data_IF_272153260902
#
_entry.id   IF_272153260902
#
_cell.length_a   1.000
_cell.length_b   1.000
_cell.length_c   1.000
_cell.angle_alpha   90.00
_cell.angle_beta   90.00
_cell.angle_gamma   90.00
#
_symmetry.space_group_name_H-M   'P 1'
#
loop_
_entity.id
_entity.type
_entity.pdbx_description
1 polymer ?
#
# COMPACT_ATOMS: atom_id res chain seq x y z
N UNK A 1 -21.45 9.32 -0.47
CA UNK A 1 -19.94 9.50 -0.41
C UNK A 1 -18.43 8.78 -0.70
N UNK A 2 -17.63 8.87 -1.49
CA UNK A 2 -16.56 8.09 -1.41
C UNK A 2 -15.41 8.07 -0.33
N UNK A 3 -15.60 6.84 -0.03
CA UNK A 3 -15.52 5.72 1.75
C UNK A 3 -13.96 6.49 2.12
N UNK A 4 -12.92 7.01 0.54
CA UNK A 4 -11.47 6.67 1.03
C UNK A 4 -11.26 8.43 1.40
N UNK A 5 -11.68 9.31 2.25
CA UNK A 5 -11.21 10.42 2.58
C UNK A 5 -10.71 10.23 3.86
N UNK A 6 -9.40 10.89 4.06
CA UNK A 6 -9.16 10.89 5.69
C UNK A 6 -9.89 12.31 6.29
N UNK A 7 -9.89 12.21 7.45
CA UNK A 7 -11.16 13.37 8.40
C UNK A 7 -10.63 14.43 8.28
N UNK A 8 -9.82 14.75 7.75
CA UNK A 8 -8.95 16.54 7.20
C UNK A 8 -9.80 17.18 6.14
N UNK A 9 -9.72 15.67 4.92
CA UNK A 9 -10.20 16.05 4.07
C UNK A 9 -11.68 15.89 3.61
N UNK A 10 -12.57 14.98 4.85
CA UNK A 10 -14.01 15.46 5.09
C UNK A 10 -13.85 16.54 5.52
N UNK A 11 -13.53 17.27 6.97
CA UNK A 11 -13.97 18.68 7.23
C UNK A 11 -13.70 19.37 6.19
N UNK A 12 -12.82 19.54 5.43
CA UNK A 12 -12.19 20.65 4.07
C UNK A 12 -13.57 20.88 3.14
N UNK A 13 -14.29 19.04 2.67
CA UNK A 13 -15.43 18.95 1.62
C UNK A 13 -16.46 19.48 2.55
N UNK A 14 -16.37 19.68 3.86
CA UNK A 14 -17.84 20.05 4.28
C UNK A 14 -18.05 21.74 4.28
N UNK A 15 -16.72 21.88 4.54
CA UNK A 15 -16.86 23.83 4.58
C UNK A 15 -16.58 24.45 3.01
N UNK A 16 -16.19 23.51 1.91
CA UNK A 16 -16.09 23.66 0.45
C UNK A 16 -17.70 23.96 0.45
N UNK A 17 -18.19 22.60 0.80
CA UNK A 17 -19.78 22.59 0.86
C UNK A 17 -20.93 23.82 0.96
N UNK A 18 -20.44 24.18 2.22
CA UNK A 18 -20.84 25.75 3.03
C UNK A 18 -20.99 26.64 2.04
N UNK A 19 -19.11 27.18 1.59
CA UNK A 19 -18.87 28.32 0.58
C UNK A 19 -20.08 28.33 -0.68
N UNK A 20 -19.62 27.06 -0.90
CA UNK A 20 -20.53 26.89 -2.59
C UNK A 20 -22.42 26.62 -2.30
N UNK A 21 -23.01 26.21 -1.32
CA UNK A 21 -24.31 26.81 -1.23
C UNK A 21 -24.76 28.01 -0.48
N UNK A 22 -23.68 29.09 0.20
CA UNK A 22 -23.61 30.31 -0.07
C UNK A 22 -24.07 31.01 -1.28
N UNK A 23 -22.99 31.08 -1.61
CA UNK A 23 -22.46 31.61 -3.26
C UNK A 23 -23.30 31.08 -4.19
N UNK A 24 -24.04 30.10 -3.99
CA UNK A 24 -25.71 29.79 -4.83
C UNK A 24 -26.10 30.56 -4.15
N UNK A 25 -26.59 31.12 -3.21
CA UNK A 25 -27.46 32.11 -2.88
C UNK A 25 -27.70 33.14 -3.07
N UNK A 26 -26.16 33.76 -2.84
CA UNK A 26 -25.66 35.23 -3.20
C UNK A 26 -26.20 35.61 -4.69
N UNK A 27 -25.87 34.12 -5.32
CA UNK A 27 -26.19 34.44 -7.02
C UNK A 27 -27.70 34.64 -7.14
N UNK A 28 -28.38 33.68 -6.30
CA UNK A 28 -29.88 34.15 -6.28
C UNK A 28 -30.41 35.15 -5.94
N UNK A 29 -29.65 36.08 -4.72
CA UNK A 29 -29.80 37.12 -4.41
C UNK A 29 -29.42 38.49 -5.30
N UNK A 30 -28.56 38.58 -6.50
CA UNK A 30 -28.08 39.18 -6.68
C UNK A 30 -26.81 40.11 -6.25
N UNK A 31 -26.36 39.92 -5.64
CA UNK A 31 -25.54 39.99 -4.76
C UNK A 31 -23.97 39.20 -4.64
N UNK A 32 -24.07 38.48 -5.43
CA UNK A 32 -22.86 37.63 -5.93
C UNK A 32 -21.55 38.55 -6.73
N UNK A 33 -20.12 38.88 -5.89
CA UNK A 33 -19.23 39.50 -5.98
C UNK A 33 -17.90 38.39 -7.12
N UNK A 34 -17.20 38.97 -7.53
CA UNK A 34 -15.94 38.40 -8.21
C UNK A 34 -15.31 37.53 -7.20
N UNK A 35 -15.18 38.25 -5.75
CA UNK A 35 -14.41 37.14 -4.68
C UNK A 35 -14.92 36.13 -4.53
N UNK A 36 -16.29 35.99 -4.56
CA UNK A 36 -17.27 35.09 -4.09
C UNK A 36 -16.71 34.22 -5.19
N UNK A 37 -17.03 34.31 -6.73
CA UNK A 37 -16.69 33.38 -7.60
C UNK A 37 -15.19 32.85 -7.62
N UNK A 38 -14.28 33.82 -7.80
CA UNK A 38 -12.85 33.62 -7.08
C UNK A 38 -12.88 32.29 -6.36
N UNK A 39 -13.30 32.45 -5.10
CA UNK A 39 -13.30 31.29 -3.85
C UNK A 39 -14.43 30.13 -4.09
N UNK A 40 -15.38 30.16 -5.01
CA UNK A 40 -16.17 28.82 -5.45
C UNK A 40 -15.10 27.89 -6.39
N UNK A 41 -14.62 29.12 -7.21
CA UNK A 41 -13.51 28.50 -7.99
C UNK A 41 -12.63 27.22 -7.80
N UNK A 42 -12.11 28.03 -6.68
CA UNK A 42 -10.61 27.88 -5.54
C UNK A 42 -10.98 26.41 -5.18
N UNK A 43 -12.40 26.60 -4.13
CA UNK A 43 -12.95 25.41 -3.95
C UNK A 43 -13.15 24.13 -4.71
N UNK A 44 -13.90 23.98 -5.99
CA UNK A 44 -14.42 23.33 -6.63
C UNK A 44 -12.41 22.73 -6.74
N UNK A 45 -11.85 23.61 -7.58
CA UNK A 45 -10.29 22.68 -7.97
C UNK A 45 -9.53 22.37 -6.40
N UNK A 46 -9.71 22.57 -5.65
CA UNK A 46 -9.24 22.09 -4.33
C UNK A 46 -10.03 20.49 -3.78
N UNK A 47 -11.16 20.24 -4.09
CA UNK A 47 -12.30 19.51 -3.98
C UNK A 47 -11.80 18.37 -5.07
N UNK A 48 -11.65 18.55 -6.29
CA UNK A 48 -11.01 17.41 -7.35
C UNK A 48 -9.73 17.47 -7.12
N UNK A 49 -9.12 18.29 -6.43
CA UNK A 49 -7.56 17.72 -6.19
C UNK A 49 -7.39 16.50 -5.27
N UNK A 50 -8.43 16.70 -3.58
CA UNK A 50 -8.92 16.15 -2.49
C UNK A 50 -9.32 14.64 -2.98
N UNK A 51 -10.34 14.35 -4.68
CA UNK A 51 -10.64 13.22 -4.63
C UNK A 51 -9.73 12.49 -5.11
N UNK A 52 -9.12 13.27 -6.31
CA UNK A 52 -8.13 12.28 -6.99
C UNK A 52 -6.54 11.78 -6.21
N UNK A 53 -6.39 12.89 -5.07
CA UNK A 53 -5.63 12.02 -4.17
C UNK A 53 -6.16 10.85 -3.42
N UNK A 54 -7.21 11.20 -3.21
CA UNK A 54 -7.85 9.92 -2.25
C UNK A 54 -7.92 8.68 -2.92
N UNK A 55 -8.19 8.87 -4.23
CA UNK A 55 -8.15 7.92 -5.30
C UNK A 55 -6.89 6.85 -5.48
N UNK A 56 -6.06 8.13 -5.43
CA UNK A 56 -4.41 7.39 -5.84
C UNK A 56 -4.00 7.00 -4.92
N UNK A 57 -4.36 7.12 -3.85
CA UNK A 57 -3.99 6.44 -2.45
C UNK A 57 -4.46 5.40 -1.70
N UNK A 58 -5.89 5.01 -2.63
CA UNK A 58 -6.59 3.84 -2.73
C UNK A 58 -5.60 2.76 -3.36
N UNK A 59 -5.34 2.98 -4.54
CA UNK A 59 -4.76 2.50 -6.01
C UNK A 59 -3.37 1.74 -5.19
N UNK A 60 -2.68 3.05 -4.56
CA UNK A 60 -1.11 2.71 -4.24
C UNK A 60 -1.21 1.29 -3.07
N UNK A 61 -2.40 1.86 -1.78
CA UNK A 61 -2.48 0.71 -0.74
C UNK A 61 -2.84 -0.72 -1.01
N UNK A 62 -4.37 -0.71 -2.56
CA UNK A 62 -4.64 -1.51 -2.70
C UNK A 62 -3.35 -2.50 -3.59
N UNK A 63 -2.49 -1.75 -4.32
CA UNK A 63 -1.57 -2.53 -4.99
C UNK A 63 -0.63 -3.26 -3.90
N UNK A 64 -0.01 -2.77 -3.16
CA UNK A 64 0.63 -3.22 -1.82
C UNK A 64 0.38 -4.28 -1.10
N UNK A 65 -0.72 -3.86 -0.81
CA UNK A 65 -1.57 -5.35 0.04
C UNK A 65 -1.78 -6.48 -0.95
N UNK A 66 -2.05 -6.26 -2.52
CA UNK A 66 -2.08 -7.23 -3.42
C UNK A 66 -0.50 -8.07 -3.57
N UNK A 67 0.43 -7.09 -3.42
CA UNK A 67 1.70 -7.99 -3.37
C UNK A 67 1.99 -8.59 -2.13
N UNK A 68 1.59 -8.31 -1.03
CA UNK A 68 2.09 -8.68 0.34
C UNK A 68 1.11 -10.54 0.16
N UNK A 69 -0.24 -10.53 -0.67
CA UNK A 69 -0.75 -11.89 -0.91
C UNK A 69 -0.13 -12.64 -2.19
N UNK A 70 0.94 -11.74 -2.47
CA UNK A 70 1.51 -12.70 -3.85
C UNK A 70 2.05 -14.15 -3.83
N UNK A 71 2.65 -14.01 -2.57
CA UNK A 71 3.44 -15.43 -2.07
C UNK A 71 2.53 -16.72 -1.80
N UNK A 72 2.22 -17.33 -2.37
CA UNK A 72 1.57 -18.44 -2.25
C UNK A 72 2.12 -19.68 -0.99
N UNK A 73 1.63 -19.75 -0.23
CA UNK A 73 2.15 -20.97 0.75
C UNK A 73 2.08 -21.92 0.50
N UNK A 74 2.63 -22.77 -0.14
CA UNK A 74 2.53 -24.11 -0.37
C UNK A 74 3.16 -25.27 0.72
N UNK A 75 2.57 -24.58 1.92
CA UNK A 75 3.29 -25.56 3.08
C UNK A 75 2.86 -26.96 2.84
N UNK A 76 3.44 -27.73 3.46
CA UNK A 76 2.59 -29.18 3.97
C UNK A 76 2.99 -29.77 5.22
N UNK A 77 2.09 -30.64 5.96
CA UNK A 77 3.19 -31.07 7.26
C UNK A 77 4.22 -31.94 6.67
N UNK A 78 5.18 -31.74 7.70
CA UNK A 78 6.43 -32.79 7.21
C UNK A 78 6.59 -34.09 7.86
N UNK A 79 5.23 -34.86 8.59
CA UNK A 79 4.81 -35.67 8.96
C UNK A 79 4.17 -36.42 7.79
N UNK A 80 2.79 -35.86 7.83
CA UNK A 80 2.18 -36.62 7.01
C UNK A 80 1.63 -35.81 5.82
N UNK A 81 2.89 -35.21 4.98
CA UNK A 81 2.45 -34.74 3.54
C UNK A 81 1.59 -33.96 3.67
N UNK A 82 0.19 -33.57 4.62
CA UNK A 82 -0.86 -33.17 3.86
C UNK A 82 -0.94 -31.60 3.98
N UNK A 83 -1.45 -30.72 3.14
CA UNK A 83 -1.67 -29.50 3.21
C UNK A 83 -3.21 -28.96 3.60
N UNK A 84 -4.03 -29.58 3.44
CA UNK A 84 -5.13 -29.20 3.73
C UNK A 84 -5.44 -29.42 5.40
N UNK A 85 -4.80 -30.12 6.36
CA UNK A 85 -4.53 -30.71 7.58
C UNK A 85 -4.50 -29.03 8.23
N UNK A 86 -3.43 -28.27 7.52
CA UNK A 86 -2.55 -27.14 8.15
C UNK A 86 -3.79 -26.36 8.86
N UNK A 87 -3.44 -25.76 9.81
CA UNK A 87 -4.02 -24.19 10.06
C UNK A 87 -3.04 -23.17 10.79
N UNK A 88 -2.76 -21.94 9.47
CA UNK A 88 -1.95 -20.95 10.36
C UNK A 88 -2.02 -20.37 11.87
N UNK A 89 -1.14 -20.89 12.67
CA UNK A 89 -1.11 -20.34 13.72
C UNK A 89 -0.75 -19.20 14.37
N UNK A 90 0.32 -18.98 13.56
CA UNK A 90 1.00 -17.47 14.06
C UNK A 90 1.81 -16.85 13.05
N UNK A 91 2.70 -15.59 12.34
CA UNK A 91 4.15 -15.29 12.09
C UNK A 91 5.30 -15.55 13.04
N UNK A 92 6.14 -15.64 12.29
CA UNK A 92 7.25 -15.99 13.55
C UNK A 92 8.65 -14.91 12.38
N UNK A 93 9.54 -14.39 12.97
CA UNK A 93 10.39 -13.82 12.16
C UNK A 93 11.75 -15.04 12.33
N UNK A 94 12.75 -15.53 11.50
CA UNK A 94 14.17 -16.00 11.52
C UNK A 94 15.05 -14.60 12.20
N UNK A 95 16.60 -15.41 12.35
CA UNK A 95 17.56 -14.84 12.86
C UNK A 95 17.72 -13.76 11.80
N UNK A 96 17.39 -13.63 10.79
CA UNK A 96 17.71 -12.82 9.55
C UNK A 96 16.55 -11.83 9.56
N UNK A 97 15.34 -11.91 10.35
CA UNK A 97 14.18 -10.87 10.27
C UNK A 97 13.24 -11.04 9.22
N UNK A 98 13.25 -12.19 8.51
CA UNK A 98 12.35 -12.41 7.72
C UNK A 98 10.89 -13.60 8.33
N UNK A 99 10.07 -12.92 7.94
CA UNK A 99 8.32 -13.35 8.32
C UNK A 99 8.42 -14.55 7.80
N UNK A 100 8.04 -15.23 8.44
CA UNK A 100 7.18 -16.96 7.76
C UNK A 100 6.26 -17.26 8.56
N UNK A 101 5.43 -17.96 7.87
CA UNK A 101 3.85 -18.65 8.81
C UNK A 101 4.40 -20.37 9.23
N UNK A 102 3.95 -19.97 10.68
CA UNK A 102 3.68 -21.08 11.43
C UNK A 102 2.70 -21.63 11.52
N UNK A 103 2.63 -22.61 11.52
CA UNK A 103 1.73 -23.94 11.39
C UNK A 103 1.31 -24.77 12.12
N UNK A 104 0.07 -25.12 12.47
CA UNK A 104 -0.07 -26.65 13.67
C UNK A 104 -1.28 -27.68 12.40
N UNK A 105 -0.28 -28.82 12.17
CA UNK A 105 -1.18 -29.51 11.40
C UNK A 105 -2.42 -30.40 12.61
N UNK A 106 -3.85 -30.26 12.00
CA UNK A 106 -4.80 -30.99 12.53
C UNK A 106 -4.73 -32.16 13.27
N UNK A 107 -3.84 -33.46 12.17
CA UNK A 107 -3.88 -34.52 11.85
C UNK A 107 -2.60 -35.32 13.01
N UNK A 108 -1.29 -34.47 12.88
CA UNK A 108 -0.25 -35.32 12.97
C UNK A 108 -0.20 -34.22 14.77
N UNK A 109 -0.72 -33.05 15.20
CA UNK A 109 -1.07 -32.71 16.18
C UNK A 109 0.54 -31.68 16.41
N UNK A 110 1.37 -31.37 15.54
CA UNK A 110 2.46 -30.91 15.67
C UNK A 110 2.51 -29.54 14.91
N UNK A 111 3.35 -28.28 15.42
CA UNK A 111 3.61 -27.21 15.15
C UNK A 111 5.16 -27.49 14.53
N UNK A 112 4.99 -26.28 13.23
CA UNK A 112 6.38 -26.00 12.37
C UNK A 112 6.29 -25.08 11.92
N UNK A 113 7.54 -24.39 11.67
CA UNK A 113 7.78 -23.04 10.94
C UNK A 113 7.79 -23.38 9.30
N UNK A 114 7.24 -22.73 8.43
CA UNK A 114 7.73 -22.79 6.92
C UNK A 114 8.58 -22.26 6.78
N UNK A 115 9.68 -23.12 6.14
CA UNK A 115 10.73 -22.36 5.65
C UNK A 115 11.21 -21.39 5.04
N UNK A 116 9.90 -20.47 4.40
CA UNK A 116 10.29 -19.48 3.30
C UNK A 116 9.35 -18.59 3.92
N UNK A 117 9.57 -17.60 3.66
CA UNK A 117 9.28 -16.06 3.53
C UNK A 117 7.72 -16.15 3.11
N UNK A 118 6.76 -15.27 4.17
CA UNK A 118 5.61 -15.44 3.73
C UNK A 118 4.99 -14.20 2.72
N UNK A 119 5.85 -13.13 2.29
CA UNK A 119 5.81 -11.88 1.72
C UNK A 119 6.86 -12.04 0.96
N UNK A 120 6.71 -10.45 -0.19
CA UNK A 120 7.54 -10.85 -1.29
C UNK A 120 8.87 -9.87 -0.69
N UNK A 121 8.81 -8.94 -0.04
CA UNK A 121 9.80 -8.20 0.38
C UNK A 121 10.96 -9.24 1.15
N UNK A 122 10.40 -9.95 2.01
CA UNK A 122 11.35 -10.83 2.61
C UNK A 122 11.77 -12.54 1.62
N UNK A 123 10.81 -12.68 0.47
CA UNK A 123 11.24 -13.98 -0.33
C UNK A 123 12.59 -12.88 -0.99
N UNK A 124 12.90 -11.44 -1.82
CA UNK A 124 13.50 -11.24 -2.76
C UNK A 124 15.16 -11.66 -1.72
N UNK A 125 15.42 -11.28 -0.71
CA UNK A 125 16.86 -11.52 0.26
C UNK A 125 16.86 -13.03 -0.10
N UNK A 126 15.88 -13.89 0.29
CA UNK A 126 15.61 -15.52 0.79
C UNK A 126 16.38 -15.96 -0.26
N UNK A 127 15.59 -15.86 -2.00
CA UNK A 127 15.68 -15.96 -3.12
C UNK A 127 17.64 -16.02 -3.45
N UNK A 128 18.07 -14.79 -2.99
CA UNK A 128 19.30 -14.35 -3.26
C UNK A 128 20.11 -15.58 -2.90
N UNK A 129 19.72 -15.62 -1.61
CA UNK A 129 21.00 -16.57 -0.82
C UNK A 129 20.12 -18.12 -1.26
N UNK A 130 19.80 -18.60 -1.80
CA UNK A 130 19.04 -20.05 -2.58
C UNK A 130 19.80 -19.51 -3.70
N UNK A 131 19.92 -18.52 -4.57
CA UNK A 131 20.78 -18.54 -5.76
C UNK A 131 22.36 -18.69 -5.27
N UNK A 132 23.19 -17.81 -4.62
CA UNK A 132 24.17 -18.10 -3.97
C UNK A 132 24.84 -19.57 -3.59
N UNK A 133 23.79 -20.01 -3.13
CA UNK A 133 23.99 -21.73 -2.61
C UNK A 133 24.28 -22.69 -3.58
N UNK A 134 23.56 -22.13 -4.77
CA UNK A 134 23.16 -23.41 -6.21
C UNK A 134 24.20 -23.29 -6.45
N UNK A 135 24.89 -21.99 -7.09
CA UNK A 135 25.95 -21.60 -8.07
C UNK A 135 27.23 -22.32 -6.86
N UNK A 136 27.09 -21.84 -5.51
CA UNK A 136 28.37 -22.80 -5.00
C UNK A 136 28.01 -23.78 -5.06
N UNK A 137 26.77 -24.77 -5.35
CA UNK A 137 26.35 -26.33 -5.57
C UNK A 137 27.43 -26.26 -7.08
N UNK A 138 26.77 -25.83 -8.01
CA UNK A 138 27.26 -26.26 -9.30
C UNK A 138 28.59 -25.62 -9.91
N UNK A 139 29.34 -24.70 -8.73
CA UNK A 139 30.60 -24.62 -9.20
C UNK A 139 31.49 -25.99 -8.25
N UNK A 140 31.40 -26.84 -7.47
CA UNK A 140 31.68 -28.01 -7.03
C UNK A 140 32.13 -28.97 -7.91
N UNK A 141 32.94 -29.37 -7.73
CA UNK A 141 33.43 -30.50 -8.58
C UNK A 141 33.29 -31.96 -8.54
N UNK A 142 31.73 -31.86 -7.31
CA UNK A 142 31.53 -33.52 -7.53
C UNK A 142 30.37 -33.58 -8.13
N UNK A 143 29.36 -32.98 -9.14
CA UNK A 143 28.49 -32.97 -9.30
C UNK A 143 28.67 -33.48 -10.64
N UNK A 144 27.40 -34.76 -10.92
CA UNK A 144 27.42 -35.07 -12.04
C UNK A 144 26.66 -33.77 -13.27
N UNK A 145 27.31 -34.32 -14.65
CA UNK A 145 27.13 -33.47 -15.71
C UNK A 145 25.60 -33.16 -15.90
N UNK A 146 24.59 -33.95 -15.56
CA UNK A 146 23.17 -34.17 -16.23
C UNK A 146 22.79 -33.52 -14.87
N UNK A 147 22.83 -33.29 -13.63
CA UNK A 147 22.48 -32.73 -12.83
C UNK A 147 22.67 -31.16 -12.50
N UNK A 148 24.01 -31.09 -13.36
CA UNK A 148 24.40 -29.63 -13.36
C UNK A 148 23.88 -28.96 -14.25
N UNK A 149 23.45 -29.44 -15.47
CA UNK A 149 23.05 -28.71 -16.27
C UNK A 149 21.23 -28.49 -15.93
N UNK A 150 20.48 -29.56 -15.11
CA UNK A 150 19.21 -29.14 -14.33
C UNK A 150 19.51 -28.50 -13.18
N UNK A 151 20.06 -28.02 -12.23
CA UNK A 151 20.46 -27.29 -11.37
C UNK A 151 21.21 -25.45 -12.00
N UNK A 152 21.78 -25.89 -13.55
CA UNK A 152 21.75 -24.61 -14.09
C UNK A 152 20.16 -24.09 -14.61
N UNK A 153 19.72 -24.55 -15.12
CA UNK A 153 18.41 -24.68 -15.89
C UNK A 153 17.54 -23.58 -14.68
N UNK A 154 17.19 -24.96 -13.33
CA UNK A 154 16.59 -23.87 -12.40
C UNK A 154 17.16 -22.59 -12.32
N UNK A 155 18.65 -22.81 -11.71
CA UNK A 155 18.97 -21.22 -11.17
C UNK A 155 18.88 -20.03 -12.32
N UNK A 156 19.19 -20.42 -13.28
CA UNK A 156 18.58 -19.19 -14.40
C UNK A 156 16.97 -18.94 -14.61
N UNK A 157 16.14 -20.03 -14.16
CA UNK A 157 14.93 -19.74 -14.25
C UNK A 157 14.66 -19.19 -12.22
N UNK A 158 14.92 -19.21 -11.74
CA UNK A 158 15.49 -18.20 -10.34
C UNK A 158 15.63 -17.02 -10.73
N UNK A 159 16.31 -16.78 -11.45
CA UNK A 159 17.43 -15.65 -11.33
C UNK A 159 16.19 -14.73 -11.89
N UNK A 160 15.74 -15.13 -13.14
CA UNK A 160 14.63 -14.03 -13.88
C UNK A 160 13.30 -14.37 -13.06
N UNK A 161 13.00 -14.82 -12.06
CA UNK A 161 11.53 -14.90 -11.37
C UNK A 161 12.27 -13.64 -10.58
N UNK A 162 12.93 -14.11 -9.82
CA UNK A 162 14.13 -12.67 -8.78
C UNK A 162 13.84 -11.46 -9.37
N UNK A 163 14.30 -11.26 -10.64
CA UNK A 163 14.12 -9.73 -11.68
C UNK A 163 13.33 -9.22 -11.41
N UNK A 164 12.05 -10.58 -12.29
CA UNK A 164 10.73 -9.55 -12.27
C UNK A 164 9.85 -9.04 -10.72
N UNK A 165 10.41 -10.22 -9.68
CA UNK A 165 9.73 -9.61 -8.69
C UNK A 165 10.03 -8.14 -7.66
N UNK A 166 11.80 -8.49 -8.00
CA UNK A 166 12.35 -7.05 -7.74
C UNK A 166 11.53 -5.59 -7.92
N UNK A 167 11.71 -5.84 -9.78
CA UNK A 167 10.96 -4.65 -10.63
C UNK A 167 9.71 -4.51 -9.87
N UNK A 168 8.74 -5.12 -9.53
CA UNK A 168 7.59 -5.45 -9.50
C UNK A 168 7.59 -4.23 -7.98
N UNK A 169 8.44 -5.26 -6.81
CA UNK A 169 8.45 -4.11 -5.57
C UNK A 169 9.04 -3.30 -5.85
N UNK A 170 10.32 -2.90 -6.43
CA UNK A 170 10.62 -1.32 -6.31
C UNK A 170 9.82 -0.32 -7.18
N UNK A 171 8.90 -0.99 -8.16
CA UNK A 171 7.23 0.19 -8.90
C UNK A 171 6.69 0.47 -7.97
N UNK A 172 6.04 -0.76 -7.10
CA UNK A 172 5.38 -0.42 -5.63
C UNK A 172 5.38 0.57 -4.69
N UNK A 173 6.94 0.32 -3.85
CA UNK A 173 7.44 0.78 -2.90
C UNK A 173 8.20 2.62 -3.25
N UNK A 174 8.14 3.01 -4.96
CA UNK A 174 8.52 3.80 -5.35
C UNK A 174 7.25 5.02 -5.43
N UNK A 175 5.72 3.77 -5.99
CA UNK A 175 4.63 4.81 -5.73
C UNK A 175 4.52 4.89 -4.46
N UNK A 176 4.42 4.22 -3.38
CA UNK A 176 3.80 4.26 -2.38
C UNK A 176 4.87 5.24 -1.16
N UNK A 177 6.20 5.48 -1.62
CA UNK A 177 6.65 7.19 -1.06
C UNK A 177 6.33 7.68 -1.72
N UNK A 178 6.20 8.15 -3.08
CA UNK A 178 5.61 9.23 -3.56
C UNK A 178 3.99 10.16 -3.17
N UNK A 179 3.29 8.51 -2.94
CA UNK A 179 1.96 8.78 -2.07
C UNK A 179 2.03 9.86 -0.67
N UNK A 180 3.14 9.14 0.05
CA UNK A 180 3.58 9.31 1.55
C UNK A 180 3.82 10.69 1.32
N UNK A 181 4.48 11.08 0.27
CA UNK A 181 5.34 12.72 0.38
C UNK A 181 4.08 13.67 -0.01
N UNK A 182 3.00 13.14 -1.16
CA UNK A 182 1.86 14.09 -1.57
C UNK A 182 0.93 13.94 -0.27
N UNK A 183 0.76 13.07 0.63
CA UNK A 183 0.30 12.76 1.33
C UNK A 183 0.36 14.12 2.60
N UNK A 184 1.65 14.42 2.83
CA UNK A 184 2.43 15.51 3.47
C UNK A 184 1.86 16.75 2.92
N UNK A 185 2.26 17.18 1.54
CA UNK A 185 2.14 18.39 1.42
C UNK A 185 0.67 18.60 1.11
N UNK A 186 -0.20 17.72 0.62
CA UNK A 186 -2.12 17.84 0.87
C UNK A 186 -2.07 18.06 1.97
N UNK A 187 -1.50 17.66 3.05
CA UNK A 187 -2.15 17.85 4.67
C UNK A 187 -1.64 19.46 5.11
N UNK A 188 -0.64 20.11 4.80
CA UNK A 188 -0.05 21.18 4.64
C UNK A 188 -1.03 21.88 4.00
N UNK A 189 -1.57 21.90 2.71
CA UNK A 189 -2.51 22.83 2.02
C UNK A 189 -3.68 22.93 2.67
N UNK A 190 -4.62 21.60 3.20
CA UNK A 190 -5.59 21.41 3.66
C UNK A 190 -5.86 22.19 5.03
N UNK A 191 -4.36 21.78 5.47
CA UNK A 191 -4.83 23.12 7.32
C UNK A 191 -4.23 24.62 6.56
N UNK A 192 -3.88 25.12 5.57
CA UNK A 192 -3.81 26.61 5.60
C UNK A 192 -5.49 26.83 4.31
N UNK A 193 -5.87 26.32 3.82
CA UNK A 193 -7.02 26.44 3.06
C UNK A 193 -7.70 26.29 4.41
N UNK A 194 -8.33 24.85 4.68
CA UNK A 194 -9.24 25.11 6.43
C UNK A 194 -8.89 26.41 6.93
N UNK A 195 -7.76 26.79 7.41
CA UNK A 195 -7.76 28.08 8.07
C UNK A 195 -8.06 29.47 7.45
N UNK A 196 -8.03 29.54 6.40
CA UNK A 196 -8.57 30.73 5.33
C UNK A 196 -10.41 30.66 5.26
N UNK A 197 -10.64 29.44 4.70
CA UNK A 197 -12.49 29.28 4.69
C UNK A 197 -12.69 29.42 6.34
N UNK A 198 -11.99 29.39 7.27
CA UNK A 198 -12.83 29.62 8.63
C UNK A 198 -12.53 30.90 8.91
N UNK A 199 -11.90 31.80 8.59
CA UNK A 199 -11.45 33.53 8.63
C UNK A 199 -12.76 33.98 7.47
N UNK A 200 -12.92 33.32 6.52
CA UNK A 200 -13.69 33.92 5.43
C UNK A 200 -15.49 33.64 5.53
N UNK A 201 -15.58 32.77 6.90
CA UNK A 201 -16.69 32.14 7.42
C UNK A 201 -17.00 33.12 8.17
N UNK A 202 -16.29 33.06 8.86
CA UNK A 202 -16.23 34.14 10.38
C UNK A 202 -16.66 35.62 9.72
N UNK A 203 -16.11 35.80 9.10
CA UNK A 203 -16.51 37.90 7.92
C UNK A 203 -17.81 37.98 7.69
N UNK A 204 -18.24 36.33 7.14
CA UNK A 204 -19.38 35.92 6.40
C UNK A 204 -20.77 36.00 7.48
N UNK A 205 -20.16 35.56 8.69
CA UNK A 205 -20.80 35.26 10.04
C UNK A 205 -20.85 36.29 11.07
N UNK A 206 -21.62 37.59 10.68
CA UNK A 206 -21.58 38.48 11.73
C UNK A 206 -22.40 37.92 13.16
N UNK A 207 -21.56 38.27 14.16
CA UNK A 207 -21.65 38.05 15.40
C UNK A 207 -22.86 38.03 15.80
N UNK A 208 -24.45 37.09 15.24
CA UNK A 208 -25.43 37.15 15.66
C UNK A 208 -25.56 37.55 17.48
N UNK A 209 -25.23 38.45 18.20
CA UNK A 209 -25.10 38.60 19.61
C UNK A 209 -26.71 38.06 19.78
N UNK A 210 -26.77 36.66 20.34
CA UNK A 210 -28.07 36.32 21.44
C UNK A 210 -27.40 36.62 22.75
#
# INVERSE_FOLDING_TARGET
MRQNLTENEREVIKLINFFKKRGERLAEEGSLTQEHEDLNAACERLTEKIYRHADFRQQVLEKHQTLKGIIEDNAQCPTCGKADMLKKVSVVSNELGWKMNRYKCRRDNIEFTWNRPNNPWDMIPFLEVCLQELDANIASAEMDGALKDRAQEARDHMAVSLEQLRAAILSADTEKAQMEEQDKEMARMLHEFKKYLMIEKIKLEPFSEN
#
